data_IF_548316731218
#
_entry.id   IF_548316731218
#
_cell.length_a   1.000
_cell.length_b   1.000
_cell.length_c   1.000
_cell.angle_alpha   90.00
_cell.angle_beta   90.00
_cell.angle_gamma   90.00
#
_symmetry.space_group_name_H-M   'P 1'
#
loop_
_entity.id
_entity.type
_entity.pdbx_description
1 polymer ?
#
# COMPACT_ATOMS: atom_id res chain seq x y z
N UNK A 1 -39.84 30.64 56.12
CA UNK A 1 -38.55 30.33 55.84
C UNK A 1 -38.96 29.07 54.97
N UNK A 2 -38.52 29.04 53.72
CA UNK A 2 -38.20 27.87 52.93
C UNK A 2 -37.14 27.88 52.31
N UNK A 3 -36.15 27.08 52.44
CA UNK A 3 -34.98 27.51 51.77
C UNK A 3 -34.74 26.18 50.34
N UNK A 4 -35.26 26.64 49.12
CA UNK A 4 -34.95 26.05 47.75
C UNK A 4 -33.60 25.57 47.41
N UNK A 5 -33.41 24.12 47.69
CA UNK A 5 -32.02 24.18 46.98
C UNK A 5 -32.16 24.06 45.12
N UNK A 6 -31.33 24.22 44.69
CA UNK A 6 -31.84 24.23 43.29
C UNK A 6 -30.53 23.29 42.63
N UNK A 7 -30.49 22.37 42.46
CA UNK A 7 -30.08 21.30 41.71
C UNK A 7 -29.12 21.49 40.76
N UNK A 8 -28.30 21.85 40.14
CA UNK A 8 -27.37 22.03 38.92
C UNK A 8 -26.97 21.14 38.29
N UNK A 9 -27.71 20.64 37.67
CA UNK A 9 -27.54 19.14 36.71
C UNK A 9 -25.98 19.24 35.62
N UNK A 10 -25.49 19.01 36.33
CA UNK A 10 -24.21 19.56 34.66
C UNK A 10 -24.99 18.25 33.52
N UNK A 11 -25.09 18.24 32.68
CA UNK A 11 -24.87 17.41 31.29
C UNK A 11 -23.57 17.56 30.51
N UNK A 12 -23.09 16.65 30.69
CA UNK A 12 -21.63 16.51 30.02
C UNK A 12 -21.64 15.99 28.79
N UNK A 13 -22.40 16.97 27.79
CA UNK A 13 -21.89 16.31 26.57
C UNK A 13 -20.39 15.55 26.20
N UNK A 14 -21.06 14.75 25.81
CA UNK A 14 -19.77 13.52 25.51
C UNK A 14 -19.62 13.86 23.68
N UNK A 15 -18.92 14.68 23.67
CA UNK A 15 -18.59 14.98 22.08
C UNK A 15 -18.02 13.77 21.46
N UNK A 16 -18.92 13.33 20.40
CA UNK A 16 -18.00 11.88 20.00
C UNK A 16 -17.43 12.83 18.55
N UNK A 17 -16.26 12.90 18.22
CA UNK A 17 -15.86 13.61 17.84
C UNK A 17 -15.96 12.20 16.35
N UNK A 18 -16.69 12.27 15.79
CA UNK A 18 -16.59 11.17 14.38
C UNK A 18 -15.74 11.66 13.54
N UNK A 19 -14.43 11.19 13.68
CA UNK A 19 -13.06 11.40 13.03
C UNK A 19 -14.10 10.52 11.76
N UNK A 20 -14.18 11.50 10.51
CA UNK A 20 -14.61 10.71 9.50
C UNK A 20 -13.69 10.46 8.98
N UNK A 21 -13.27 9.25 8.47
CA UNK A 21 -12.13 8.60 7.79
C UNK A 21 -11.37 9.88 6.65
N UNK A 22 -10.53 9.99 7.02
CA UNK A 22 -9.77 10.92 6.09
C UNK A 22 -9.76 10.13 4.64
N UNK A 23 -10.73 10.32 3.96
CA UNK A 23 -10.14 9.27 2.31
C UNK A 23 -8.83 9.30 1.93
N UNK A 24 -8.32 8.66 2.56
CA UNK A 24 -6.65 9.04 1.58
C UNK A 24 -6.57 8.22 0.29
N UNK A 25 -5.84 9.41 -0.44
CA UNK A 25 -6.21 9.16 -1.46
C UNK A 25 -4.84 7.62 -1.79
N UNK A 26 -5.77 7.27 -3.23
CA UNK A 26 -5.26 5.91 -3.22
C UNK A 26 -4.28 5.50 -3.62
N UNK A 27 -3.10 4.80 -3.76
CA UNK A 27 -2.26 4.73 -4.60
C UNK A 27 -1.95 3.20 -5.34
N UNK A 28 -2.04 2.94 -6.43
CA UNK A 28 -2.51 1.68 -7.67
C UNK A 28 -1.84 1.58 -8.26
N UNK A 29 -1.16 0.45 -9.18
CA UNK A 29 -0.62 0.37 -9.99
C UNK A 29 -1.67 -0.88 -11.26
N UNK A 30 -1.96 -0.17 -12.12
CA UNK A 30 -2.93 -1.54 -13.12
C UNK A 30 -2.41 -2.04 -14.29
N UNK A 31 -1.78 -3.21 -14.70
CA UNK A 31 -1.53 -3.61 -15.82
C UNK A 31 -2.71 -3.72 -16.51
N UNK A 32 -2.10 -3.59 -18.18
CA UNK A 32 -3.67 -3.88 -18.84
C UNK A 32 -3.83 -5.30 -18.90
N UNK A 33 -3.27 -6.53 -18.74
CA UNK A 33 -3.43 -7.78 -18.79
C UNK A 33 -2.54 -8.12 -17.21
N UNK A 34 -3.50 -8.91 -16.42
CA UNK A 34 -2.57 -9.61 -14.94
C UNK A 34 -2.29 -11.10 -15.91
N UNK A 35 -2.73 -12.04 -16.68
CA UNK A 35 -2.34 -13.02 -17.38
C UNK A 35 -2.36 -12.87 -19.03
N UNK A 36 -1.23 -13.58 -19.51
CA UNK A 36 -0.69 -13.84 -20.84
C UNK A 36 -0.29 -14.97 -21.32
N UNK A 37 -0.59 -15.67 -22.52
CA UNK A 37 0.08 -16.99 -23.15
C UNK A 37 1.39 -16.29 -24.82
N UNK A 38 1.65 -17.10 -24.32
CA UNK A 38 2.83 -16.82 -26.15
C UNK A 38 3.49 -16.28 -25.68
N UNK A 39 4.65 -15.68 -26.78
CA UNK A 39 6.15 -15.62 -26.53
C UNK A 39 6.11 -14.05 -26.90
N UNK A 40 7.05 -13.15 -26.44
CA UNK A 40 7.58 -11.73 -27.09
C UNK A 40 6.17 -10.75 -26.44
N UNK A 41 5.33 -11.19 -24.99
CA UNK A 41 3.94 -10.59 -24.48
C UNK A 41 4.73 -9.15 -24.05
N UNK A 42 4.06 -8.23 -24.06
CA UNK A 42 3.76 -7.22 -23.26
C UNK A 42 2.91 -6.51 -22.47
N UNK A 43 3.31 -5.73 -21.14
CA UNK A 43 1.83 -5.49 -20.78
C UNK A 43 2.34 -3.53 -20.35
N UNK A 44 1.81 -3.36 -20.72
CA UNK A 44 1.24 -1.26 -20.39
C UNK A 44 0.70 -1.50 -18.66
N UNK A 45 1.65 -0.46 -18.16
CA UNK A 45 0.99 -0.85 -16.42
C UNK A 45 0.60 0.90 -16.33
N UNK A 46 -0.52 0.72 -15.88
CA UNK A 46 -0.47 2.58 -15.16
C UNK A 46 -0.32 2.57 -13.91
N UNK A 47 -0.06 3.80 -13.62
CA UNK A 47 0.29 4.09 -11.88
C UNK A 47 -0.25 5.36 -11.72
N UNK A 48 -0.84 5.30 -10.91
CA UNK A 48 -1.46 6.86 -9.94
C UNK A 48 -1.70 6.74 -8.55
N UNK A 49 -2.33 8.12 -8.16
CA UNK A 49 -2.48 8.02 -6.83
C UNK A 49 -3.68 8.91 -7.20
N UNK A 50 -4.96 8.44 -6.66
CA UNK A 50 -6.18 8.90 -6.60
C UNK A 50 -7.40 8.87 -5.82
N UNK A 51 -9.06 9.34 -5.50
CA UNK A 51 -9.46 9.64 -4.79
C UNK A 51 -10.70 7.84 -5.29
N UNK A 52 -10.43 7.61 -6.72
CA UNK A 52 -11.35 6.47 -7.51
C UNK A 52 -10.15 5.81 -7.74
N UNK A 53 -10.67 4.37 -7.29
CA UNK A 53 -9.95 3.40 -8.02
C UNK A 53 -9.46 3.28 -9.16
N UNK A 54 -8.48 3.23 -9.67
CA UNK A 54 -7.95 2.84 -11.05
C UNK A 54 -8.48 3.66 -11.60
N UNK A 55 -9.03 5.08 -11.88
CA UNK A 55 -9.00 5.81 -12.31
C UNK A 55 -8.46 7.57 -11.94
N UNK A 56 -7.54 8.05 -12.34
CA UNK A 56 -6.63 8.83 -12.19
C UNK A 56 -7.32 10.48 -11.77
N UNK A 57 -7.33 10.72 -11.23
CA UNK A 57 -7.94 12.03 -10.71
C UNK A 57 -7.40 13.10 -9.81
N UNK A 58 -6.10 12.32 -9.22
CA UNK A 58 -5.31 13.29 -8.23
C UNK A 58 -3.48 13.78 -9.05
N UNK A 59 -2.95 12.76 -8.79
CA UNK A 59 -1.70 12.96 -8.99
C UNK A 59 -0.84 11.59 -9.53
N UNK A 60 0.03 11.31 -10.77
CA UNK A 60 0.65 10.70 -10.86
C UNK A 60 1.85 10.07 -10.33
N UNK A 61 2.18 8.36 -10.34
CA UNK A 61 2.97 8.10 -9.62
C UNK A 61 4.47 8.30 -10.09
N UNK A 62 5.30 8.61 -9.28
CA UNK A 62 6.50 8.84 -9.43
C UNK A 62 7.30 7.34 -10.24
N UNK A 63 7.80 7.33 -11.39
CA UNK A 63 8.13 6.19 -11.95
C UNK A 63 10.00 5.57 -11.14
N UNK A 64 10.34 6.63 -11.07
CA UNK A 64 11.98 6.84 -10.26
C UNK A 64 12.18 5.33 -9.49
N UNK A 65 10.76 5.53 -8.55
CA UNK A 65 10.97 4.16 -7.40
C UNK A 65 10.42 2.73 -7.94
N UNK A 66 9.98 2.82 -9.38
CA UNK A 66 9.57 1.49 -10.06
C UNK A 66 10.79 0.58 -10.04
N UNK A 67 10.78 -0.78 -9.33
CA UNK A 67 11.38 -1.74 -9.86
C UNK A 67 10.50 -2.87 -10.43
N UNK A 68 11.01 -3.95 -11.36
CA UNK A 68 10.72 -5.07 -11.87
C UNK A 68 11.21 -6.21 -11.28
N UNK A 69 10.93 -7.62 -10.95
CA UNK A 69 11.31 -8.29 -11.02
C UNK A 69 10.83 -9.57 -11.47
N UNK A 70 11.65 -10.30 -12.75
CA UNK A 70 11.66 -11.40 -13.82
C UNK A 70 10.70 -12.62 -12.90
N UNK A 71 10.64 -13.49 -13.84
CA UNK A 71 10.43 -15.54 -13.40
C UNK A 71 11.70 -16.30 -12.45
N UNK A 72 12.87 -15.25 -13.21
CA UNK A 72 14.10 -15.88 -12.20
C UNK A 72 15.08 -14.98 -11.29
N UNK A 73 13.96 -13.90 -10.54
CA UNK A 73 14.30 -13.11 -9.81
C UNK A 73 15.10 -12.25 -10.52
N UNK A 74 15.83 -11.80 -10.98
CA UNK A 74 16.25 -11.36 -12.49
C UNK A 74 15.53 -9.73 -12.34
N UNK A 75 16.32 -8.68 -12.83
CA UNK A 75 15.96 -7.34 -12.19
C UNK A 75 15.66 -7.47 -13.89
N UNK A 76 14.31 -6.56 -14.31
CA UNK A 76 13.58 -6.28 -15.74
C UNK A 76 13.72 -4.72 -15.87
N UNK A 77 13.69 -4.29 -17.27
CA UNK A 77 13.30 -2.69 -17.01
C UNK A 77 12.32 -2.22 -17.98
N UNK A 78 12.00 -1.02 -17.11
CA UNK A 78 10.89 -0.62 -17.35
C UNK A 78 10.92 0.37 -18.59
N UNK A 79 9.99 0.09 -19.48
CA UNK A 79 10.43 0.73 -20.79
C UNK A 79 9.47 1.81 -21.14
N UNK A 80 9.26 2.97 -22.10
CA UNK A 80 8.60 3.85 -22.36
C UNK A 80 8.26 4.87 -21.22
N UNK A 81 8.81 5.05 -20.29
CA UNK A 81 8.04 5.49 -19.56
C UNK A 81 7.74 7.16 -19.36
N UNK A 82 6.52 7.34 -19.37
CA UNK A 82 5.70 8.62 -19.46
C UNK A 82 4.92 9.15 -18.14
N UNK A 83 5.13 10.57 -17.83
CA UNK A 83 3.80 10.79 -16.98
C UNK A 83 3.09 12.28 -17.55
N UNK A 84 2.23 12.08 -17.07
CA UNK A 84 0.89 12.87 -17.03
C UNK A 84 0.63 14.01 -16.14
N UNK A 85 -0.12 14.36 -15.85
CA UNK A 85 -0.65 15.17 -14.48
C UNK A 85 -1.29 14.42 -13.62
N UNK A 86 -2.19 13.53 -13.85
CA UNK A 86 -2.85 12.27 -12.96
C UNK A 86 -2.19 11.28 -13.46
N UNK A 87 -1.55 10.25 -14.11
CA UNK A 87 -1.15 9.20 -14.65
C UNK A 87 -0.17 9.08 -14.97
N UNK A 88 1.08 8.29 -14.63
CA UNK A 88 1.89 7.65 -15.50
C UNK A 88 2.11 6.53 -16.23
N UNK A 89 2.34 5.83 -16.74
CA UNK A 89 2.71 4.94 -17.60
C UNK A 89 4.06 4.37 -17.79
N UNK A 90 3.92 3.11 -18.11
CA UNK A 90 5.12 2.11 -18.63
C UNK A 90 4.97 0.89 -19.22
N UNK A 91 6.09 0.41 -20.02
CA UNK A 91 5.89 -0.57 -20.61
C UNK A 91 6.93 -2.12 -20.02
N UNK A 92 5.97 -3.26 -19.80
CA UNK A 92 6.78 -4.33 -19.67
C UNK A 92 7.19 -5.25 -20.72
N UNK A 93 8.25 -5.55 -21.71
CA UNK A 93 8.71 -6.91 -22.00
C UNK A 93 8.89 -7.74 -20.92
N UNK A 94 7.90 -9.16 -21.38
CA UNK A 94 7.16 -10.43 -21.00
C UNK A 94 8.50 -11.22 -21.52
N UNK A 95 9.68 -11.78 -21.66
CA UNK A 95 10.49 -12.38 -22.45
C UNK A 95 10.39 -13.98 -22.06
N UNK A 96 10.08 -14.35 -20.66
CA UNK A 96 10.55 -15.20 -19.85
C UNK A 96 8.91 -15.72 -19.55
N UNK A 97 8.37 -17.15 -19.37
CA UNK A 97 7.05 -17.52 -18.58
C UNK A 97 7.67 -17.12 -17.11
N UNK A 98 6.47 -17.21 -16.23
CA UNK A 98 6.71 -17.16 -15.34
C UNK A 98 5.70 -15.77 -14.38
N UNK A 99 5.93 -15.61 -13.55
CA UNK A 99 4.88 -14.34 -12.88
C UNK A 99 6.62 -13.21 -12.32
N UNK A 100 5.99 -11.99 -12.65
CA UNK A 100 6.72 -10.96 -12.60
C UNK A 100 6.33 -9.75 -11.37
N UNK A 101 6.98 -9.74 -10.55
CA UNK A 101 6.39 -8.40 -9.57
C UNK A 101 7.17 -7.04 -10.26
N UNK A 102 5.97 -6.27 -10.21
CA UNK A 102 6.42 -4.61 -10.51
C UNK A 102 5.80 -4.20 -9.00
N UNK A 103 6.52 -3.67 -8.70
CA UNK A 103 6.85 -2.97 -7.61
C UNK A 103 7.13 -1.15 -6.82
N UNK A 104 6.15 -0.25 -6.66
CA UNK A 104 7.08 0.88 -6.60
C UNK A 104 6.91 1.48 -4.72
N UNK A 105 7.95 2.13 -4.15
CA UNK A 105 7.73 2.73 -3.19
C UNK A 105 8.96 2.59 -2.74
N UNK A 106 9.18 2.81 -1.69
CA UNK A 106 10.94 2.93 -0.46
C UNK A 106 10.25 3.10 0.35
N UNK A 107 11.69 3.86 1.52
CA UNK A 107 11.95 3.74 2.40
C UNK A 107 12.13 5.41 2.82
N UNK A 108 11.85 6.13 4.18
CA UNK A 108 11.86 7.27 3.87
C UNK A 108 11.59 7.93 5.35
N UNK A 109 12.15 9.40 5.82
CA UNK A 109 11.82 9.73 7.02
C UNK A 109 11.00 11.18 6.92
N UNK A 110 10.30 11.80 7.69
CA UNK A 110 9.81 12.68 7.65
C UNK A 110 10.18 13.38 9.40
N UNK A 111 10.27 14.72 9.45
CA UNK A 111 10.80 15.39 10.50
C UNK A 111 10.19 16.65 10.80
N UNK A 112 9.87 16.65 11.94
CA UNK A 112 9.37 18.56 12.58
C UNK A 112 9.80 18.59 13.40
N UNK A 113 9.50 20.09 13.68
CA UNK A 113 10.44 20.59 14.66
C UNK A 113 10.13 21.80 15.02
N UNK A 114 10.52 22.79 16.25
CA UNK A 114 10.02 24.55 16.57
C UNK A 114 11.68 24.68 16.05
N UNK A 115 11.76 25.81 15.39
CA UNK A 115 12.80 26.76 15.25
C UNK A 115 12.11 28.28 15.04
N UNK A 116 12.36 29.23 15.79
CA UNK A 116 11.74 30.46 16.14
C UNK A 116 10.38 30.84 16.25
N UNK A 117 10.09 29.92 16.44
CA UNK A 117 8.55 29.95 17.27
C UNK A 117 7.64 29.44 15.87
N UNK A 118 8.01 28.74 14.28
CA UNK A 118 7.95 28.40 13.54
C UNK A 118 7.93 26.60 13.79
N UNK A 119 6.88 26.18 12.75
CA UNK A 119 6.76 24.75 12.94
C UNK A 119 7.34 24.17 11.45
N UNK A 120 9.04 23.71 11.70
CA UNK A 120 9.60 23.54 10.25
C UNK A 120 9.24 21.96 9.98
N UNK A 121 8.95 21.50 9.23
CA UNK A 121 9.16 19.96 8.19
C UNK A 121 9.81 19.74 7.59
N UNK A 122 10.72 18.89 7.21
CA UNK A 122 11.38 18.09 6.24
C UNK A 122 10.95 16.31 6.01
N UNK A 123 11.66 16.05 4.85
CA UNK A 123 10.85 14.75 4.20
C UNK A 123 12.68 14.47 3.26
N UNK A 124 12.72 13.24 3.15
CA UNK A 124 14.01 12.65 2.80
C UNK A 124 14.70 11.25 3.03
N UNK A 125 15.32 10.30 2.73
CA UNK A 125 16.09 9.23 3.37
C UNK A 125 16.88 9.80 4.14
N UNK A 126 17.15 8.11 4.44
CA UNK A 126 18.06 8.37 5.54
C UNK A 126 19.76 9.07 5.54
N UNK A 127 20.16 9.11 4.28
CA UNK A 127 21.53 9.72 4.54
C UNK A 127 21.27 10.82 4.13
N UNK A 128 19.75 11.89 3.14
CA UNK A 128 19.80 13.20 3.43
C UNK A 128 19.53 13.70 5.36
N UNK A 129 18.66 12.70 5.87
CA UNK A 129 18.66 13.23 7.19
C UNK A 129 19.53 13.04 8.15
N UNK A 130 20.67 12.39 7.98
CA UNK A 130 21.89 12.52 8.44
C UNK A 130 22.94 13.43 8.18
N UNK A 131 22.99 13.74 6.45
CA UNK A 131 23.68 14.94 6.04
C UNK A 131 23.17 16.21 6.38
N UNK A 132 21.95 16.45 6.82
CA UNK A 132 21.39 17.86 7.18
C UNK A 132 21.47 18.08 8.51
N UNK A 133 21.83 16.94 8.98
CA UNK A 133 21.72 16.85 10.80
C UNK A 133 20.34 17.46 11.21
N UNK A 134 19.20 16.42 10.55
CA UNK A 134 18.04 16.98 10.92
C UNK A 134 17.68 16.13 12.52
N UNK A 135 18.16 15.36 12.98
CA UNK A 135 18.29 14.26 14.14
C UNK A 135 18.79 14.61 15.27
N UNK A 136 19.66 16.17 14.96
CA UNK A 136 20.15 16.65 16.19
C UNK A 136 19.04 18.10 16.22
N UNK A 137 18.22 18.19 15.75
CA UNK A 137 17.63 19.91 15.92
C UNK A 137 16.42 19.30 17.19
N UNK A 138 16.81 20.89 17.71
CA UNK A 138 16.11 20.70 19.33
C UNK A 138 14.85 20.08 19.23
N UNK A 139 14.25 19.14 19.97
CA UNK A 139 12.51 18.62 19.74
C UNK A 139 11.94 18.09 18.64
N UNK A 140 13.34 17.67 17.89
CA UNK A 140 12.89 16.58 16.64
C UNK A 140 11.96 15.95 16.67
N UNK A 141 10.77 15.79 15.67
CA UNK A 141 10.03 14.34 15.73
C UNK A 141 9.90 13.86 14.70
N UNK A 142 10.92 12.52 14.50
CA UNK A 142 10.94 11.76 13.51
C UNK A 142 10.23 10.49 13.45
N UNK A 143 9.53 10.49 12.23
CA UNK A 143 9.23 9.42 11.52
C UNK A 143 9.44 8.73 10.47
N UNK A 144 9.86 7.00 10.21
CA UNK A 144 9.91 6.75 9.12
C UNK A 144 8.50 6.22 8.51
N UNK A 145 8.95 5.73 6.90
CA UNK A 145 7.39 5.06 6.91
C UNK A 145 8.28 4.64 5.72
N UNK A 146 7.86 3.16 5.16
CA UNK A 146 7.77 2.34 4.62
C UNK A 146 6.81 1.64 3.60
N UNK A 147 6.93 2.49 2.49
CA UNK A 147 6.08 2.12 1.64
C UNK A 147 6.04 0.97 0.30
N UNK A 148 4.97 0.28 0.28
CA UNK A 148 5.33 -0.74 -1.23
C UNK A 148 4.01 -0.93 -1.76
N UNK A 149 4.10 -0.94 -3.11
CA UNK A 149 2.94 -0.60 -4.07
C UNK A 149 3.13 -1.87 -4.92
N UNK A 150 2.60 -2.83 -5.06
CA UNK A 150 2.50 -4.21 -6.12
C UNK A 150 1.62 -4.23 -7.22
N UNK A 151 1.86 -4.85 -8.05
CA UNK A 151 1.11 -5.78 -8.66
C UNK A 151 1.85 -7.09 -9.42
N UNK A 152 1.73 -7.67 -9.88
CA UNK A 152 2.11 -9.40 -10.31
C UNK A 152 1.80 -9.68 -11.74
N UNK A 153 2.44 -9.89 -12.98
CA UNK A 153 1.59 -10.43 -14.09
C UNK A 153 2.58 -11.40 -14.56
N UNK A 154 2.00 -12.35 -14.85
CA UNK A 154 2.33 -14.58 -15.00
C UNK A 154 2.45 -14.36 -16.49
N UNK A 155 3.10 -14.35 -17.51
CA UNK A 155 3.63 -15.10 -18.81
C UNK A 155 3.31 -16.66 -18.91
N UNK A 156 2.23 -17.37 -19.01
CA UNK A 156 2.18 -19.34 -19.19
C UNK A 156 1.83 -19.22 -17.83
N UNK A 157 2.67 -20.18 -17.56
CA UNK A 157 2.64 -20.70 -16.40
C UNK A 157 2.92 -20.04 -14.83
N UNK A 158 2.05 -19.73 -14.02
CA UNK A 158 3.32 -18.73 -13.01
C UNK A 158 4.11 -19.70 -12.05
N UNK A 159 4.85 -18.69 -11.28
CA UNK A 159 5.72 -19.58 -10.80
C UNK A 159 5.56 -18.28 -9.37
N UNK A 160 7.17 -18.86 -8.31
CA UNK A 160 7.01 -18.25 -6.91
C UNK A 160 8.02 -17.37 -6.62
N UNK A 161 9.09 -17.54 -8.16
CA UNK A 161 10.60 -16.45 -7.73
C UNK A 161 10.58 -15.08 -7.32
N UNK A 162 9.11 -14.48 -7.97
CA UNK A 162 9.38 -13.29 -7.74
C UNK A 162 8.56 -12.73 -6.22
N UNK A 163 7.88 -13.76 -5.92
CA UNK A 163 7.56 -13.68 -4.20
C UNK A 163 8.58 -13.50 -3.20
N UNK A 164 9.84 -13.73 -3.24
CA UNK A 164 11.29 -13.65 -2.26
C UNK A 164 10.95 -11.98 -1.87
N UNK A 165 10.68 -12.35 -0.21
CA UNK A 165 10.40 -10.88 0.50
C UNK A 165 11.99 -10.55 1.21
N UNK A 166 12.21 -9.20 1.16
CA UNK A 166 13.32 -8.54 1.07
C UNK A 166 12.92 -8.23 3.05
N UNK A 167 12.42 -8.52 4.13
CA UNK A 167 12.20 -8.46 5.02
C UNK A 167 12.17 -6.98 5.86
N UNK A 168 11.69 -6.44 5.31
CA UNK A 168 11.45 -5.04 5.90
C UNK A 168 9.89 -4.44 5.35
N UNK A 169 9.34 -3.65 6.22
CA UNK A 169 8.15 -3.28 6.58
C UNK A 169 7.27 -4.06 6.09
N UNK A 170 5.83 -3.77 5.77
CA UNK A 170 4.96 -4.75 5.11
C UNK A 170 5.12 -5.64 3.50
N UNK A 171 5.11 -7.20 3.88
CA UNK A 171 5.18 -7.72 2.34
C UNK A 171 4.20 -8.75 2.48
N UNK A 172 3.86 -8.99 1.23
CA UNK A 172 2.82 -10.03 0.54
C UNK A 172 3.65 -11.42 0.50
N UNK A 173 3.28 -12.53 1.04
CA UNK A 173 3.32 -14.02 0.88
C UNK A 173 2.02 -14.89 0.65
N UNK A 174 2.06 -15.11 -0.82
CA UNK A 174 0.77 -15.11 -1.06
C UNK A 174 0.51 -16.92 -1.26
N UNK A 175 -0.08 -17.19 -0.18
CA UNK A 175 -0.77 -18.82 -0.26
C UNK A 175 -1.54 -19.54 -1.71
N UNK A 176 -2.85 -17.99 -1.61
CA UNK A 176 -3.30 -18.10 -3.36
C UNK A 176 -2.53 -17.45 -4.25
N UNK A 177 -1.96 -17.91 -5.22
CA UNK A 177 -0.96 -17.64 -6.53
C UNK A 177 -2.19 -16.14 -6.85
N UNK A 178 -1.39 -14.20 -6.93
CA UNK A 178 -2.08 -13.30 -7.17
C UNK A 178 -2.94 -13.02 -8.48
N UNK A 179 -2.28 -14.03 -9.26
CA UNK A 179 -2.87 -14.41 -10.85
C UNK A 179 -3.30 -15.46 -11.02
N UNK A 180 -3.87 -16.43 -9.93
CA UNK A 180 -4.66 -17.14 -9.82
C UNK A 180 -5.91 -17.73 -8.89
N UNK A 181 -6.25 -16.24 -9.11
CA UNK A 181 -7.82 -16.17 -8.20
C UNK A 181 -9.05 -15.96 -9.19
N UNK A 182 -9.97 -16.71 -8.39
CA UNK A 182 -11.12 -16.48 -9.26
C UNK A 182 -12.73 -16.29 -8.56
N UNK A 183 -13.33 -15.59 -9.07
CA UNK A 183 -14.60 -15.01 -8.20
C UNK A 183 -15.44 -16.34 -7.71
N UNK A 184 -15.75 -16.12 -6.46
CA UNK A 184 -16.52 -17.12 -5.50
C UNK A 184 -15.95 -18.32 -5.06
N UNK A 185 -14.26 -18.09 -5.27
CA UNK A 185 -13.48 -19.20 -4.68
C UNK A 185 -12.72 -18.62 -3.67
N UNK A 186 -12.04 -19.43 -2.20
CA UNK A 186 -11.48 -18.92 -1.26
C UNK A 186 -10.02 -18.54 -1.76
N UNK A 187 -9.57 -17.27 -1.49
CA UNK A 187 -8.22 -16.79 -1.58
C UNK A 187 -7.56 -16.41 -0.10
N UNK A 188 -6.29 -17.06 -0.06
CA UNK A 188 -5.23 -16.99 1.08
C UNK A 188 -4.30 -16.27 0.93
N UNK A 189 -3.98 -14.66 1.70
CA UNK A 189 -2.69 -14.11 1.40
C UNK A 189 -2.25 -14.22 3.14
N UNK A 190 -0.99 -14.37 3.27
CA UNK A 190 0.06 -14.05 4.41
C UNK A 190 0.93 -12.94 4.32
N UNK A 191 0.63 -12.45 5.09
CA UNK A 191 1.05 -10.26 5.34
C UNK A 191 2.63 -11.29 6.49
N UNK A 192 3.41 -9.98 6.12
CA UNK A 192 4.82 -10.70 6.90
C UNK A 192 5.10 -8.82 7.32
N UNK A 193 5.61 -9.01 8.53
CA UNK A 193 5.88 -7.37 9.01
C UNK A 193 7.46 -7.80 9.48
N UNK A 194 8.29 -6.92 8.75
CA UNK A 194 10.01 -7.27 9.01
C UNK A 194 10.52 -8.52 8.58
N UNK A 195 10.01 -9.61 8.03
CA UNK A 195 9.54 -10.88 7.41
C UNK A 195 9.28 -11.79 9.10
N UNK A 196 8.64 -11.38 9.52
CA UNK A 196 8.02 -12.14 10.78
C UNK A 196 6.27 -12.16 10.04
N UNK A 197 5.47 -12.94 10.57
CA UNK A 197 4.27 -12.94 10.53
C UNK A 197 2.97 -11.61 11.18
N UNK A 198 2.41 -11.11 10.27
CA UNK A 198 2.08 -9.85 10.85
C UNK A 198 0.51 -10.06 11.02
N UNK A 199 0.68 -10.08 12.32
CA UNK A 199 -0.93 -10.77 12.91
C UNK A 199 -1.24 -9.14 13.59
N UNK A 200 -2.65 -9.35 13.61
CA UNK A 200 -3.88 -7.97 13.86
C UNK A 200 -3.64 -6.99 12.93
N UNK A 201 -2.93 -7.36 11.71
CA UNK A 201 -3.01 -6.26 10.11
C UNK A 201 -4.28 -5.83 10.26
N UNK A 202 -4.75 -4.65 9.93
CA UNK A 202 -6.13 -3.82 9.64
C UNK A 202 -6.07 -4.46 8.01
N UNK A 203 -6.50 -5.10 7.13
CA UNK A 203 -6.89 -4.98 5.91
C UNK A 203 -7.90 -4.41 4.79
N UNK A 204 -7.94 -3.85 3.83
CA UNK A 204 -8.66 -3.35 3.32
C UNK A 204 -8.82 -3.67 1.96
N UNK A 205 -9.74 -3.94 1.40
CA UNK A 205 -10.15 -5.14 -0.03
C UNK A 205 -11.04 -4.11 -0.55
N UNK A 206 -10.80 -3.55 -1.91
CA UNK A 206 -12.12 -2.95 -3.05
C UNK A 206 -11.75 -3.71 -4.04
N UNK A 207 -13.00 -3.96 -4.64
CA UNK A 207 -12.80 -3.87 -6.43
C UNK A 207 -12.82 -2.94 -6.90
N UNK A 208 -12.42 -2.47 -8.03
CA UNK A 208 -12.19 -1.70 -8.87
C UNK A 208 -13.56 -1.18 -9.30
N UNK A 209 -14.15 0.02 -10.30
CA UNK A 209 -15.23 0.24 -10.88
C UNK A 209 -16.12 0.99 -9.84
N UNK A 210 -15.25 1.70 -8.17
CA UNK A 210 -15.79 2.06 -7.67
C UNK A 210 -16.59 2.86 -7.80
N UNK A 211 -16.02 4.10 -8.83
CA UNK A 211 -16.89 5.51 -9.09
C UNK A 211 -18.48 5.35 -9.89
N UNK A 212 -18.84 3.65 -10.16
CA UNK A 212 -19.80 3.58 -10.64
C UNK A 212 -21.02 2.46 -9.72
N UNK A 213 -20.39 2.71 -8.78
CA UNK A 213 -21.53 1.93 -7.48
C UNK A 213 -21.58 3.41 -7.01
N UNK A 214 -22.56 3.01 -5.72
CA UNK A 214 -23.33 3.97 -4.93
C UNK A 214 -22.50 4.10 -3.63
N UNK A 215 -21.21 2.90 -3.54
CA UNK A 215 -20.36 2.36 -1.84
C UNK A 215 -19.58 1.52 -2.71
N UNK A 216 -18.45 1.84 -1.81
CA UNK A 216 -16.88 1.08 -2.50
C UNK A 216 -17.05 -0.45 -2.37
N UNK A 217 -17.87 -0.92 -1.21
CA UNK A 217 -18.27 -2.17 -1.12
C UNK A 217 -17.07 -2.85 -0.07
N UNK A 218 -16.20 -2.22 0.48
CA UNK A 218 -15.19 -2.49 0.62
C UNK A 218 -14.92 -3.19 1.65
N UNK A 219 -14.49 -4.55 1.94
CA UNK A 219 -14.22 -5.43 2.66
C UNK A 219 -13.24 -5.56 3.37
N UNK A 220 -13.34 -5.48 5.09
CA UNK A 220 -12.37 -4.98 6.08
C UNK A 220 -11.77 -6.50 6.96
N UNK A 221 -11.01 -6.98 6.41
CA UNK A 221 -10.44 -7.85 7.54
C UNK A 221 -9.10 -7.39 8.63
N UNK A 222 -8.78 -8.58 8.88
CA UNK A 222 -7.54 -8.33 10.13
C UNK A 222 -6.91 -9.90 10.08
N UNK A 223 -5.49 -10.10 9.84
CA UNK A 223 -5.02 -10.97 9.61
C UNK A 223 -4.98 -11.65 11.54
N UNK A 224 -4.79 -13.19 11.17
CA UNK A 224 -4.55 -13.81 12.47
C UNK A 224 -3.49 -13.74 12.83
N UNK A 225 -3.13 -15.04 13.92
CA UNK A 225 -1.89 -14.94 14.32
C UNK A 225 -0.37 -15.07 13.35
N UNK A 226 -1.07 -15.96 12.71
CA UNK A 226 0.16 -16.04 11.28
C UNK A 226 0.02 -15.16 10.15
N UNK A 227 -0.53 -14.18 10.70
CA UNK A 227 -0.47 -12.78 9.23
C UNK A 227 -1.02 -13.07 8.58
N UNK A 228 -1.80 -14.76 8.63
CA UNK A 228 -3.05 -14.73 6.78
C UNK A 228 -4.64 -14.39 7.13
N UNK A 229 -5.19 -13.35 5.96
CA UNK A 229 -6.08 -13.53 5.85
C UNK A 229 -6.91 -13.94 4.77
N UNK A 230 -8.18 -13.84 4.57
CA UNK A 230 -8.89 -15.24 4.04
C UNK A 230 -9.98 -14.19 3.69
N UNK A 231 -10.28 -14.44 1.77
CA UNK A 231 -11.17 -13.76 1.39
C UNK A 231 -11.97 -14.60 0.32
N UNK A 232 -13.12 -13.76 -0.05
CA UNK A 232 -13.67 -14.88 -1.30
C UNK A 232 -14.57 -13.90 -2.59
N UNK A 233 -13.74 -13.15 -3.04
CA UNK A 233 -14.05 -12.49 -4.54
C UNK A 233 -15.66 -12.66 -4.95
N UNK A 234 -16.66 -11.99 -4.78
CA UNK A 234 -17.95 -12.57 -4.87
C UNK A 234 -17.82 -11.79 -6.72
N UNK A 235 -17.17 -11.24 -7.63
CA UNK A 235 -17.32 -11.11 -8.40
C UNK A 235 -16.03 -10.65 -9.21
N UNK A 236 -16.03 -11.24 -10.86
CA UNK A 236 -14.74 -11.05 -11.39
C UNK A 236 -14.61 -9.49 -11.67
N UNK A 237 -12.89 -9.50 -11.73
CA UNK A 237 -12.80 -7.97 -12.28
C UNK A 237 -11.38 -7.47 -11.35
N UNK A 238 -10.99 -6.13 -11.26
CA UNK A 238 -9.27 -5.89 -10.80
C UNK A 238 -10.09 -5.54 -9.49
N UNK A 239 -8.69 -6.19 -8.13
CA UNK A 239 -9.32 -5.98 -6.86
C UNK A 239 -8.00 -5.25 -6.57
N UNK A 240 -8.21 -3.99 -5.42
CA UNK A 240 -6.79 -3.72 -4.29
C UNK A 240 -7.34 -3.64 -3.19
N UNK A 241 -5.98 -3.92 -2.33
CA UNK A 241 -5.66 -4.44 -1.38
C UNK A 241 -4.73 -3.28 -0.57
N UNK A 242 -5.20 -3.50 0.40
CA UNK A 242 -4.56 -2.06 1.41
C UNK A 242 -4.61 -2.96 3.11
N UNK A 243 -3.10 -2.93 3.42
CA UNK A 243 -2.43 -2.75 4.65
C UNK A 243 -1.98 -1.95 5.10
N UNK A 244 -2.11 -1.58 6.74
CA UNK A 244 -1.27 -0.41 7.11
C UNK A 244 -1.17 -1.33 9.18
N UNK A 245 0.47 -1.02 8.90
CA UNK A 245 0.85 -0.93 10.27
C UNK A 245 1.73 0.61 10.58
N UNK A 246 1.24 0.74 11.83
CA UNK A 246 1.90 1.66 12.79
C UNK A 246 2.79 1.58 13.99
N UNK A 247 3.72 1.53 14.19
CA UNK A 247 4.28 1.21 15.46
C UNK A 247 5.59 1.59 16.19
N UNK A 248 6.61 1.50 16.74
CA UNK A 248 7.50 2.10 17.30
C UNK A 248 8.98 1.27 16.60
N UNK A 249 9.78 2.40 16.27
CA UNK A 249 11.24 1.79 16.13
C UNK A 249 12.28 2.53 16.69
N UNK A 250 13.72 2.53 16.08
CA UNK A 250 14.82 2.93 16.85
C UNK A 250 15.68 3.78 15.74
N UNK A 251 16.16 5.54 16.16
CA UNK A 251 16.92 5.53 15.13
C UNK A 251 18.04 6.34 16.21
N UNK A 252 18.99 5.85 16.08
CA UNK A 252 20.22 6.29 16.99
C UNK A 252 20.11 6.14 18.06
N UNK A 253 19.59 5.33 18.90
CA UNK A 253 19.06 4.91 20.33
C UNK A 253 17.62 5.99 20.58
N UNK A 254 17.43 6.65 19.75
CA UNK A 254 15.42 7.76 20.12
C UNK A 254 15.05 6.28 19.87
N UNK A 255 13.46 6.70 20.20
CA UNK A 255 12.05 5.80 19.51
C UNK A 255 11.40 7.15 18.43
N UNK A 256 11.41 6.09 17.33
CA UNK A 256 10.51 6.74 16.39
C UNK A 256 9.26 6.18 15.85
N UNK A 257 8.66 7.10 15.64
CA UNK A 257 7.43 6.13 14.38
C UNK A 257 7.54 5.79 13.49
N UNK A 258 7.12 3.83 13.31
CA UNK A 258 7.60 3.58 12.09
C UNK A 258 6.38 3.68 11.31
N UNK A 259 6.12 4.06 10.43
CA UNK A 259 4.58 3.74 9.34
C UNK A 259 4.92 2.56 8.63
N UNK A 260 4.40 1.75 8.23
CA UNK A 260 4.77 0.53 7.18
C UNK A 260 3.00 0.59 5.87
N UNK A 261 3.02 0.43 4.96
CA UNK A 261 1.74 0.52 4.08
C UNK A 261 2.41 -0.29 2.95
N UNK A 262 1.44 -1.41 2.88
CA UNK A 262 1.28 -2.39 1.86
C UNK A 262 0.22 -2.06 0.54
N UNK A 263 0.10 -2.58 -0.47
CA UNK A 263 -0.62 -2.48 -1.94
C UNK A 263 -0.70 -3.42 -2.77
N UNK A 264 -1.39 -3.81 -2.60
CA UNK A 264 -1.36 -4.48 -4.24
C UNK A 264 -2.67 -4.59 -4.86
N UNK A 265 -2.15 -4.71 -6.61
CA UNK A 265 -3.54 -5.08 -7.20
C UNK A 265 -3.23 -5.99 -8.42
N UNK A 266 -4.23 -6.62 -7.94
CA UNK A 266 -4.81 -8.08 -8.43
C UNK A 266 -6.19 -8.25 -9.48
N UNK A 267 -6.39 -9.24 -10.30
CA UNK A 267 -7.54 -9.44 -10.56
C UNK A 267 -8.21 -10.63 -10.48
N UNK A 268 -9.49 -11.17 -10.24
CA UNK A 268 -10.05 -12.10 -9.76
C UNK A 268 -10.71 -12.36 -11.18
N UNK A 269 -10.63 -13.30 -11.95
CA UNK A 269 -11.33 -14.42 -13.02
C UNK A 269 -12.24 -14.40 -13.02
N UNK A 270 -13.13 -14.50 -13.91
CA UNK A 270 -14.64 -15.89 -14.00
C UNK A 270 -14.22 -16.86 -13.94
N UNK A 271 -14.93 -17.46 -13.28
CA UNK A 271 -15.20 -19.23 -13.11
C UNK A 271 -16.04 -19.84 -14.75
#
# INVERSE_FOLDING_TARGET
MKTTFLKACAVAALALTIAGSASAHRAWMLPSSFTLSGEGQWVTVDGAISNNLFYPNHVAMNLDSVTITGPDGAAVEAQNKASGKYRSVFDVALEKEGTYRISSGGDGYTASWEEAGERKRWRGNAEALKAEGIEAKPGVEVSRSVRRIETFVTLGAPNEAAFATKGTGLELKPITHPNDVYAGEEVSFQLLMDGAAAEGVEVEIIRGSDRYRNSEDGLKLTTNAEGILTFTPEEAGAYWLSAGSEGKGTLNGKEITVRSTYVVTFEALPL
#
